data_IF_915041034275
#
_entry.id   IF_915041034275
#
_cell.length_a   1.000
_cell.length_b   1.000
_cell.length_c   1.000
_cell.angle_alpha   90.00
_cell.angle_beta   90.00
_cell.angle_gamma   90.00
#
_symmetry.space_group_name_H-M   'P 1'
#
loop_
_entity.id
_entity.type
_entity.pdbx_description
1 polymer ?
#
# COMPACT_ATOMS: atom_id res chain seq x y z
N UNK A 1 -82.53 47.65 27.44
CA UNK A 1 -81.25 47.62 27.06
C UNK A 1 -80.79 46.53 26.54
N UNK A 2 -80.60 45.90 24.90
CA UNK A 2 -79.48 45.74 24.82
C UNK A 2 -78.60 44.90 25.41
N UNK A 3 -77.81 43.58 24.81
CA UNK A 3 -77.50 43.50 23.09
C UNK A 3 -77.01 41.82 23.37
N UNK A 4 -77.09 41.05 22.13
CA UNK A 4 -75.56 40.78 21.91
C UNK A 4 -75.65 38.95 21.48
N UNK A 5 -76.29 38.86 20.31
CA UNK A 5 -76.03 37.40 19.34
C UNK A 5 -74.89 37.09 19.99
N UNK A 6 -75.15 35.81 19.83
CA UNK A 6 -74.00 34.51 19.24
C UNK A 6 -74.61 33.67 18.40
N UNK A 7 -74.68 34.24 16.92
CA UNK A 7 -74.61 33.03 15.98
C UNK A 7 -73.27 33.24 14.92
N UNK A 8 -72.50 32.07 15.84
CA UNK A 8 -71.29 32.14 14.78
C UNK A 8 -69.80 31.15 15.23
N UNK A 9 -70.31 29.57 15.25
CA UNK A 9 -69.64 28.61 15.58
C UNK A 9 -69.92 28.03 14.03
N UNK A 10 -69.45 28.98 12.87
CA UNK A 10 -69.30 28.65 11.15
C UNK A 10 -67.44 27.98 11.60
N UNK A 11 -67.05 26.44 12.19
CA UNK A 11 -66.15 26.12 11.83
C UNK A 11 -65.40 26.74 10.52
N UNK A 12 -64.64 26.63 10.06
CA UNK A 12 -63.60 27.37 8.81
C UNK A 12 -63.35 26.21 8.50
N UNK A 13 -64.36 25.74 7.89
CA UNK A 13 -63.36 24.23 6.80
C UNK A 13 -63.16 24.64 5.34
N UNK A 14 -61.56 25.01 5.50
CA UNK A 14 -60.68 25.78 4.02
C UNK A 14 -60.63 24.49 2.84
N UNK A 15 -61.89 24.46 2.09
CA UNK A 15 -61.88 23.59 1.16
C UNK A 15 -61.07 24.24 -0.10
N UNK A 16 -59.78 24.19 0.34
CA UNK A 16 -58.60 24.60 -0.44
C UNK A 16 -59.11 23.52 -1.73
N UNK A 17 -60.10 24.39 -2.82
CA UNK A 17 -59.30 23.12 -4.31
C UNK A 17 -57.98 23.10 -4.79
N UNK A 18 -57.97 21.72 -5.12
CA UNK A 18 -56.40 21.34 -5.66
C UNK A 18 -56.12 21.56 -6.83
N UNK A 19 -55.60 22.56 -7.69
CA UNK A 19 -55.62 22.85 -8.56
C UNK A 19 -55.21 20.72 -9.49
N UNK A 20 -55.76 20.96 -10.37
CA UNK A 20 -55.48 19.25 -11.09
C UNK A 20 -54.25 19.11 -11.74
N UNK A 21 -53.21 18.60 -12.18
CA UNK A 21 -52.29 18.48 -12.97
C UNK A 21 -53.34 18.17 -14.17
N UNK A 22 -52.46 18.61 -15.21
CA UNK A 22 -53.21 18.99 -16.78
C UNK A 22 -53.18 17.72 -17.50
N UNK A 23 -53.90 17.35 -18.45
CA UNK A 23 -53.50 16.27 -18.89
C UNK A 23 -52.89 15.46 -19.78
N UNK A 24 -51.93 16.96 -20.08
CA UNK A 24 -50.83 16.58 -21.05
C UNK A 24 -49.50 16.44 -20.15
N UNK A 25 -49.46 17.05 -18.95
CA UNK A 25 -48.42 16.76 -17.67
C UNK A 25 -48.45 15.61 -17.59
N UNK A 26 -49.34 15.34 -17.10
CA UNK A 26 -49.95 13.69 -16.81
C UNK A 26 -49.27 12.64 -17.77
N UNK A 27 -49.32 12.63 -19.10
CA UNK A 27 -48.85 12.14 -20.19
C UNK A 27 -47.62 12.04 -20.26
N UNK A 28 -47.06 13.55 -20.29
CA UNK A 28 -45.58 13.24 -20.64
C UNK A 28 -44.74 13.32 -19.19
N UNK A 29 -44.95 13.05 -17.80
CA UNK A 29 -44.21 12.70 -17.10
C UNK A 29 -44.56 11.05 -16.82
N UNK A 30 -45.90 10.15 -17.29
CA UNK A 30 -45.95 8.72 -17.53
C UNK A 30 -44.92 8.48 -18.54
N UNK A 31 -44.93 8.73 -19.68
CA UNK A 31 -43.55 8.40 -20.65
C UNK A 31 -42.44 8.60 -20.44
N UNK A 32 -42.06 9.51 -19.17
CA UNK A 32 -40.81 10.17 -18.98
C UNK A 32 -40.45 8.73 -18.36
N UNK A 33 -41.46 8.48 -16.76
CA UNK A 33 -41.25 7.78 -15.29
C UNK A 33 -40.95 6.53 -16.26
N UNK A 34 -42.03 5.77 -17.23
CA UNK A 34 -41.70 4.70 -18.31
C UNK A 34 -40.58 4.39 -18.00
N UNK A 35 -39.94 5.34 -19.33
CA UNK A 35 -38.34 5.12 -20.09
C UNK A 35 -37.42 5.34 -18.71
N UNK A 36 -37.38 6.08 -17.18
CA UNK A 36 -36.12 6.44 -16.87
C UNK A 36 -36.24 5.65 -15.34
N UNK A 37 -37.53 4.27 -15.32
CA UNK A 37 -37.53 3.50 -14.32
C UNK A 37 -37.25 2.22 -15.40
N UNK A 38 -37.49 2.32 -16.55
CA UNK A 38 -37.75 1.00 -17.58
C UNK A 38 -39.03 -0.20 -17.05
N UNK A 39 -40.24 0.73 -16.88
CA UNK A 39 -41.09 -0.05 -16.18
C UNK A 39 -42.60 0.00 -16.94
N UNK A 40 -43.60 -1.18 -17.16
CA UNK A 40 -44.37 -1.40 -18.22
C UNK A 40 -45.57 -0.01 -17.51
N UNK A 41 -45.97 -0.39 -16.39
CA UNK A 41 -47.28 -0.01 -15.62
C UNK A 41 -47.07 1.16 -14.90
N UNK A 42 -47.27 2.40 -15.08
CA UNK A 42 -47.32 3.49 -14.19
C UNK A 42 -48.86 4.24 -14.11
N UNK A 43 -49.23 4.25 -12.51
CA UNK A 43 -50.53 4.89 -12.53
C UNK A 43 -51.10 5.89 -12.93
N UNK A 44 -52.51 5.57 -13.54
CA UNK A 44 -53.38 6.98 -14.49
C UNK A 44 -53.81 7.80 -13.51
N UNK A 45 -54.25 7.23 -12.09
CA UNK A 45 -54.84 8.43 -11.28
C UNK A 45 -53.57 9.33 -11.05
N UNK A 46 -53.91 10.60 -10.18
CA UNK A 46 -53.16 11.45 -9.83
C UNK A 46 -52.35 11.12 -8.70
N UNK A 47 -53.68 10.74 -7.38
CA UNK A 47 -52.94 10.08 -6.48
C UNK A 47 -52.09 8.45 -6.17
N UNK A 48 -51.98 7.83 -7.51
CA UNK A 48 -51.17 6.90 -7.47
C UNK A 48 -49.35 7.60 -7.97
N UNK A 49 -50.46 8.21 -9.47
CA UNK A 49 -48.83 8.86 -10.09
C UNK A 49 -48.06 9.87 -8.96
N UNK A 50 -48.68 10.06 -8.14
CA UNK A 50 -47.61 11.04 -7.07
C UNK A 50 -47.21 10.03 -6.03
N UNK A 51 -47.91 9.13 -5.68
CA UNK A 51 -47.12 8.13 -4.44
C UNK A 51 -46.17 7.26 -5.62
N UNK A 52 -46.07 6.81 -6.59
CA UNK A 52 -45.45 5.92 -7.69
C UNK A 52 -44.01 6.81 -7.82
N UNK A 53 -44.15 8.08 -7.82
CA UNK A 53 -42.97 9.15 -8.09
C UNK A 53 -42.17 9.37 -6.91
N UNK A 54 -42.72 9.36 -5.77
CA UNK A 54 -42.53 9.70 -4.39
C UNK A 54 -41.80 8.10 -4.04
N UNK A 55 -42.12 7.07 -3.73
CA UNK A 55 -41.57 6.08 -3.32
C UNK A 55 -40.27 5.53 -4.20
N UNK A 56 -40.29 5.99 -6.05
CA UNK A 56 -39.29 5.73 -6.70
C UNK A 56 -38.14 6.38 -6.70
N UNK A 57 -38.44 7.52 -6.58
CA UNK A 57 -37.21 8.86 -6.67
C UNK A 57 -36.96 8.26 -4.93
N UNK A 58 -37.57 7.65 -3.75
CA UNK A 58 -36.73 7.39 -2.84
C UNK A 58 -36.02 5.86 -2.25
N UNK A 59 -36.31 5.03 -3.38
CA UNK A 59 -35.78 4.13 -3.48
C UNK A 59 -34.53 4.26 -4.38
N UNK A 60 -34.37 4.80 -4.95
CA UNK A 60 -33.06 5.58 -6.37
C UNK A 60 -32.37 6.23 -5.11
N UNK A 61 -33.03 7.27 -4.46
CA UNK A 61 -31.65 7.97 -3.84
C UNK A 61 -31.28 6.91 -2.57
N UNK A 62 -32.27 6.02 -1.61
CA UNK A 62 -31.31 5.94 -1.01
C UNK A 62 -30.98 4.36 -1.57
N UNK A 63 -30.43 3.97 -3.01
CA UNK A 63 -29.77 3.14 -3.05
C UNK A 63 -28.48 3.81 -3.69
N UNK A 64 -28.41 5.22 -3.77
CA UNK A 64 -27.28 6.01 -4.07
C UNK A 64 -26.43 6.39 -2.73
N UNK A 65 -27.30 6.70 -1.62
CA UNK A 65 -26.98 7.05 -0.51
C UNK A 65 -25.99 5.90 -0.39
N UNK A 66 -26.76 4.47 -0.36
CA UNK A 66 -25.91 3.37 0.14
C UNK A 66 -24.58 3.41 -0.69
N UNK A 67 -24.51 3.59 -1.84
CA UNK A 67 -23.33 3.50 -2.79
C UNK A 67 -22.29 4.82 -2.35
N UNK A 68 -22.71 5.57 -2.34
CA UNK A 68 -21.69 7.10 -1.35
C UNK A 68 -20.71 6.50 -0.32
N UNK A 69 -21.89 5.85 0.24
CA UNK A 69 -21.33 5.38 2.17
C UNK A 69 -20.10 4.43 2.12
N UNK A 70 -19.64 3.39 0.18
CA UNK A 70 -19.18 2.94 0.42
C UNK A 70 -17.95 3.65 -0.25
N UNK A 71 -17.69 4.57 -0.42
CA UNK A 71 -16.52 5.60 -0.64
C UNK A 71 -16.17 5.73 0.90
N UNK A 72 -16.55 4.94 1.37
CA UNK A 72 -15.69 5.95 2.76
C UNK A 72 -14.75 5.24 3.56
N UNK A 73 -13.37 5.99 3.94
CA UNK A 73 -12.34 4.92 3.19
C UNK A 73 -11.47 4.70 2.74
N UNK A 74 -12.02 4.49 1.58
CA UNK A 74 -11.67 4.75 -0.14
C UNK A 74 -11.41 5.90 -1.36
N UNK A 75 -10.93 5.19 -1.74
CA UNK A 75 -10.15 6.38 -2.96
C UNK A 75 -11.39 5.71 -4.51
N UNK A 76 -12.24 5.62 -4.37
CA UNK A 76 -12.85 4.82 -5.57
C UNK A 76 -13.30 6.04 -6.66
N UNK A 77 -13.29 6.00 -8.13
CA UNK A 77 -13.57 6.98 -8.70
C UNK A 77 -14.67 7.38 -8.78
N UNK A 78 -15.01 8.73 -9.28
CA UNK A 78 -16.49 9.27 -9.46
C UNK A 78 -17.27 9.66 -8.25
N UNK A 79 -16.89 9.59 -6.97
CA UNK A 79 -17.81 9.84 -5.79
C UNK A 79 -18.65 11.13 -6.68
N UNK A 80 -18.40 12.05 -6.93
CA UNK A 80 -18.88 13.35 -7.06
C UNK A 80 -20.52 12.81 -8.21
N UNK A 81 -20.03 11.90 -8.81
CA UNK A 81 -21.60 12.06 -9.91
C UNK A 81 -22.42 10.89 -9.08
N UNK A 82 -22.26 10.58 -8.07
CA UNK A 82 -23.23 9.27 -7.41
C UNK A 82 -23.52 10.44 -6.60
N UNK A 83 -22.89 11.61 -5.80
CA UNK A 83 -23.39 12.58 -4.94
C UNK A 83 -24.65 13.30 -5.65
N UNK A 84 -24.12 13.59 -6.53
CA UNK A 84 -25.20 14.74 -7.67
C UNK A 84 -26.73 13.69 -8.04
N UNK A 85 -26.31 12.72 -8.48
CA UNK A 85 -27.41 11.43 -8.58
C UNK A 85 -28.38 11.98 -7.28
N UNK A 86 -27.48 11.66 -5.56
CA UNK A 86 -28.39 12.24 -4.53
C UNK A 86 -29.19 13.62 -4.68
N UNK A 87 -28.41 14.32 -5.37
CA UNK A 87 -29.04 15.66 -5.10
C UNK A 87 -29.84 16.01 -6.03
N UNK A 88 -30.19 15.13 -7.52
CA UNK A 88 -31.38 15.07 -8.29
C UNK A 88 -32.31 14.32 -7.54
N UNK A 89 -32.03 13.55 -7.01
CA UNK A 89 -33.18 12.64 -6.52
C UNK A 89 -33.56 13.59 -4.94
N UNK A 90 -32.84 14.48 -4.68
CA UNK A 90 -33.83 15.34 -3.18
C UNK A 90 -33.85 16.27 -3.73
N UNK A 91 -34.00 17.37 -4.49
CA UNK A 91 -34.45 17.97 -5.49
C UNK A 91 -35.55 17.91 -6.19
N UNK A 92 -36.30 16.85 -6.90
CA UNK A 92 -37.56 16.22 -7.16
C UNK A 92 -38.07 15.97 -5.62
N UNK A 93 -37.71 15.15 -4.52
CA UNK A 93 -38.39 15.04 -3.29
C UNK A 93 -38.74 16.00 -2.61
N UNK A 94 -38.46 17.29 -2.80
CA UNK A 94 -38.05 18.83 -2.07
C UNK A 94 -39.93 19.21 -1.84
N UNK A 95 -39.51 18.76 -3.63
CA UNK A 95 -41.39 19.21 -4.36
C UNK A 95 -42.84 18.30 -3.65
N UNK A 96 -42.03 16.95 -2.40
CA UNK A 96 -43.44 16.09 -2.42
C UNK A 96 -44.89 16.38 -1.58
N UNK A 97 -44.72 17.84 -1.26
CA UNK A 97 -45.75 18.17 -0.36
C UNK A 97 -46.83 18.78 -1.63
N UNK A 98 -46.48 19.28 -3.04
CA UNK A 98 -47.45 19.87 -3.91
C UNK A 98 -47.19 18.74 -4.66
N UNK A 99 -48.31 18.16 -5.27
CA UNK A 99 -48.81 17.59 -6.41
C UNK A 99 -48.39 18.29 -8.01
N UNK A 100 -48.24 19.58 -8.03
CA UNK A 100 -48.02 20.04 -9.56
C UNK A 100 -46.99 20.57 -9.33
N UNK A 101 -46.28 21.27 -8.30
CA UNK A 101 -44.62 20.96 -8.29
C UNK A 101 -43.99 20.09 -8.32
N UNK A 102 -44.37 18.88 -8.00
CA UNK A 102 -43.73 17.22 -8.00
C UNK A 102 -43.57 17.14 -9.85
N UNK A 103 -44.63 17.13 -10.32
CA UNK A 103 -44.58 16.66 -11.56
C UNK A 103 -44.01 17.72 -12.57
N UNK A 104 -44.09 18.89 -12.65
CA UNK A 104 -43.57 20.05 -12.86
C UNK A 104 -41.61 19.78 -12.73
N UNK A 105 -41.16 19.64 -11.53
CA UNK A 105 -39.95 19.47 -11.46
C UNK A 105 -39.16 18.28 -11.63
N UNK A 106 -39.86 17.21 -11.77
CA UNK A 106 -39.63 15.85 -12.74
C UNK A 106 -39.23 16.19 -14.07
N UNK A 107 -40.26 17.04 -14.80
CA UNK A 107 -40.46 17.35 -16.27
C UNK A 107 -38.88 18.02 -16.32
N UNK A 108 -39.11 19.54 -15.52
CA UNK A 108 -37.98 20.15 -16.00
C UNK A 108 -36.46 19.83 -15.62
N UNK A 109 -36.18 18.57 -14.86
CA UNK A 109 -35.30 17.90 -14.53
C UNK A 109 -35.01 16.74 -15.60
N UNK A 110 -35.44 15.76 -16.32
CA UNK A 110 -35.87 15.03 -17.36
C UNK A 110 -34.50 14.85 -17.72
N UNK A 111 -33.57 15.75 -19.02
CA UNK A 111 -32.71 15.63 -19.65
C UNK A 111 -31.11 15.37 -18.35
N UNK A 112 -31.00 16.16 -16.90
CA UNK A 112 -30.14 15.96 -16.07
C UNK A 112 -30.73 14.89 -15.57
N UNK A 113 -31.72 14.01 -15.42
CA UNK A 113 -31.67 12.41 -14.64
C UNK A 113 -31.32 11.56 -15.68
N UNK A 114 -31.45 11.79 -16.67
CA UNK A 114 -31.16 10.93 -17.79
C UNK A 114 -30.11 10.37 -18.40
N UNK A 115 -29.20 12.16 -18.21
CA UNK A 115 -27.79 12.06 -18.40
C UNK A 115 -26.91 11.53 -17.20
N UNK A 116 -27.66 11.84 -16.19
CA UNK A 116 -27.15 11.17 -14.44
C UNK A 116 -26.85 9.56 -14.43
N UNK A 117 -28.53 9.01 -14.72
CA UNK A 117 -28.80 7.84 -15.06
C UNK A 117 -27.33 6.97 -15.89
N UNK A 118 -27.65 7.72 -16.67
CA UNK A 118 -27.04 7.20 -18.34
C UNK A 118 -24.73 6.84 -17.81
N UNK A 119 -24.76 7.95 -16.56
CA UNK A 119 -23.30 8.15 -16.40
C UNK A 119 -23.16 7.21 -15.00
N UNK A 120 -24.01 6.74 -14.02
CA UNK A 120 -24.23 6.22 -12.62
C UNK A 120 -24.30 4.58 -13.70
N UNK A 121 -24.93 4.28 -14.53
CA UNK A 121 -25.04 3.04 -14.99
C UNK A 121 -23.84 2.53 -15.88
N UNK A 122 -23.31 3.12 -16.84
CA UNK A 122 -22.09 3.71 -17.60
C UNK A 122 -20.49 3.57 -16.43
N UNK A 123 -20.17 2.59 -15.92
CA UNK A 123 -19.47 2.38 -14.54
C UNK A 123 -19.44 2.15 -13.54
N UNK A 124 -20.14 3.26 -12.56
CA UNK A 124 -20.14 3.07 -11.15
C UNK A 124 -21.02 1.83 -10.57
N UNK A 125 -21.87 1.38 -11.16
CA UNK A 125 -22.62 0.40 -10.35
C UNK A 125 -21.99 -0.80 -11.13
N UNK A 126 -21.78 -1.33 -12.09
CA UNK A 126 -20.90 -2.38 -12.39
C UNK A 126 -19.43 -2.39 -11.71
N UNK A 127 -18.98 -1.40 -11.47
CA UNK A 127 -17.45 -0.72 -10.54
C UNK A 127 -17.92 -1.81 -8.99
N UNK A 128 -19.08 -1.00 -8.93
CA UNK A 128 -19.32 -2.26 -7.11
C UNK A 128 -19.69 -3.11 -7.58
N UNK A 129 -20.81 -3.50 -8.16
CA UNK A 129 -21.27 -5.12 -8.77
C UNK A 129 -19.92 -6.54 -9.11
N UNK A 130 -19.22 -5.72 -9.82
CA UNK A 130 -17.99 -6.61 -10.78
C UNK A 130 -16.54 -6.39 -9.99
N UNK A 131 -16.11 -5.19 -10.38
CA UNK A 131 -14.38 -4.87 -10.63
C UNK A 131 -14.30 -4.18 -8.91
N UNK A 132 -14.91 -3.85 -8.11
CA UNK A 132 -14.57 -3.33 -6.67
C UNK A 132 -13.35 -4.22 -6.55
N UNK A 133 -13.41 -5.49 -6.54
CA UNK A 133 -12.23 -6.40 -5.68
C UNK A 133 -11.55 -6.20 -6.12
N UNK A 134 -10.60 -6.55 -7.50
CA UNK A 134 -9.71 -6.30 -8.79
C UNK A 134 -9.12 -4.93 -8.02
N UNK A 135 -10.01 -4.06 -8.16
CA UNK A 135 -9.37 -2.98 -7.71
C UNK A 135 -8.96 -2.37 -6.73
N UNK A 136 -9.79 -2.68 -5.16
CA UNK A 136 -8.89 -2.94 -4.18
C UNK A 136 -7.45 -3.81 -3.98
N UNK A 137 -7.86 -4.90 -4.64
CA UNK A 137 -6.56 -5.85 -5.28
C UNK A 137 -5.39 -5.18 -5.24
N UNK A 138 -5.27 -4.55 -6.66
CA UNK A 138 -4.95 -3.91 -7.19
C UNK A 138 -3.99 -2.38 -6.25
N UNK A 139 -4.83 -2.47 -5.66
CA UNK A 139 -4.19 -0.71 -4.24
C UNK A 139 -3.80 -1.35 -3.39
N UNK A 140 -3.80 -2.66 -2.73
CA UNK A 140 -3.38 -3.14 -1.92
C UNK A 140 -1.87 -4.01 -2.41
N UNK A 141 -1.97 -4.41 -3.38
CA UNK A 141 -0.77 -5.10 -4.17
C UNK A 141 0.44 -3.67 -4.29
N UNK A 142 0.18 -2.99 -4.90
CA UNK A 142 0.95 -1.30 -5.43
C UNK A 142 1.28 -1.23 -3.81
N UNK A 143 0.79 -1.07 -2.73
CA UNK A 143 1.13 -0.67 -1.43
C UNK A 143 2.25 -1.37 -0.91
N UNK A 144 1.41 -2.66 -1.05
CA UNK A 144 2.79 -3.88 -0.91
C UNK A 144 3.83 -4.08 -1.05
N UNK A 145 4.03 -3.22 -2.44
CA UNK A 145 5.80 -2.80 -2.84
C UNK A 145 6.58 -2.17 -3.01
N UNK A 146 6.15 -1.37 -1.51
CA UNK A 146 6.37 0.06 -1.60
C UNK A 146 7.82 0.03 -1.27
N UNK A 147 8.82 -1.24 -0.29
CA UNK A 147 9.38 -0.95 -0.34
C UNK A 147 10.62 -1.46 -1.16
N UNK A 148 9.99 -1.79 -2.13
CA UNK A 148 10.80 -2.65 -3.06
C UNK A 148 10.60 -1.49 -4.34
N UNK A 149 10.31 -0.90 -4.25
CA UNK A 149 10.34 -0.11 -5.67
C UNK A 149 11.51 0.31 -6.54
N UNK A 150 12.46 0.70 -5.75
CA UNK A 150 13.69 1.13 -6.23
C UNK A 150 14.17 -0.65 -6.83
N UNK A 151 13.79 -1.53 -6.31
CA UNK A 151 14.46 -2.70 -6.71
C UNK A 151 13.57 -3.20 -8.08
N UNK A 152 12.28 -3.20 -8.25
CA UNK A 152 11.76 -3.63 -9.17
C UNK A 152 11.93 -2.40 -10.61
N UNK A 153 12.28 -1.53 -10.13
CA UNK A 153 13.16 -0.79 -10.62
C UNK A 153 13.69 -1.15 -12.02
N UNK A 154 14.64 -1.58 -11.70
CA UNK A 154 15.97 -2.64 -12.25
C UNK A 154 15.63 -3.22 -13.28
N UNK A 155 13.79 -3.55 -13.17
CA UNK A 155 13.44 -4.72 -14.54
C UNK A 155 12.56 -3.81 -14.83
N UNK A 156 12.75 -3.42 -16.04
CA UNK A 156 11.50 -2.48 -16.90
C UNK A 156 10.38 -2.88 -17.31
N UNK A 157 10.26 -4.07 -17.48
CA UNK A 157 8.70 -4.71 -17.60
C UNK A 157 8.22 -4.54 -16.45
N UNK A 158 8.49 -5.23 -15.54
CA UNK A 158 8.21 -5.06 -14.30
C UNK A 158 7.58 -3.36 -13.93
N UNK A 159 8.57 -2.99 -13.68
CA UNK A 159 8.54 -1.58 -13.46
C UNK A 159 7.75 -0.84 -14.08
N UNK A 160 7.50 -1.26 -15.80
CA UNK A 160 6.27 -0.16 -16.46
C UNK A 160 5.19 -0.81 -16.06
N UNK A 161 4.75 -2.49 -15.96
CA UNK A 161 3.67 -2.63 -15.62
C UNK A 161 3.06 -2.17 -14.16
N UNK A 162 3.69 -1.97 -13.14
CA UNK A 162 3.55 -1.19 -12.16
C UNK A 162 3.23 0.28 -11.89
N UNK A 163 4.08 0.86 -12.89
CA UNK A 163 3.48 2.03 -13.24
C UNK A 163 2.09 2.20 -13.62
N UNK A 164 1.65 1.29 -14.64
CA UNK A 164 0.30 1.23 -15.18
C UNK A 164 -0.88 0.54 -14.42
N UNK A 165 -0.58 -0.30 -13.80
CA UNK A 165 -1.15 -0.41 -12.32
C UNK A 165 -1.83 1.15 -11.30
N UNK A 166 -0.40 1.65 -11.44
CA UNK A 166 -0.52 3.02 -10.88
C UNK A 166 -1.36 4.23 -11.12
N UNK A 167 -1.31 4.00 -12.37
CA UNK A 167 -2.11 4.77 -13.51
C UNK A 167 -3.37 4.32 -13.64
N UNK A 168 -4.02 3.42 -13.84
CA UNK A 168 -5.22 2.64 -13.61
C UNK A 168 -6.05 2.90 -12.19
N UNK A 169 -5.16 2.69 -11.00
CA UNK A 169 -5.69 2.82 -9.69
C UNK A 169 -5.70 4.58 -8.98
N UNK A 170 -5.48 5.39 -9.60
CA UNK A 170 -5.05 6.87 -9.46
C UNK A 170 -6.49 7.56 -10.05
N UNK A 171 -6.72 7.83 -8.81
CA UNK A 171 -8.26 8.09 -8.78
C UNK A 171 -7.45 10.32 -9.18
N UNK A 172 -7.87 10.80 -10.47
CA UNK A 172 -7.61 12.04 -10.36
C UNK A 172 -8.99 12.91 -10.73
N UNK A 173 -8.39 13.99 -9.58
CA UNK A 173 -10.00 15.04 -9.75
C UNK A 173 -10.11 15.49 -10.99
N UNK A 174 -11.06 15.62 -11.40
CA UNK A 174 -11.28 16.49 -12.72
C UNK A 174 -11.48 15.82 -13.89
N UNK A 175 -11.04 14.80 -14.01
CA UNK A 175 -11.18 13.60 -15.23
C UNK A 175 -12.11 12.07 -14.79
N UNK A 176 -12.76 12.16 -16.22
CA UNK A 176 -13.42 10.77 -16.07
C UNK A 176 -12.99 9.51 -16.37
N UNK A 177 -12.81 8.95 -14.89
CA UNK A 177 -12.47 7.60 -15.07
C UNK A 177 -12.57 6.19 -16.23
N UNK A 178 -11.65 6.13 -16.21
CA UNK A 178 -11.78 5.05 -17.32
C UNK A 178 -11.62 3.15 -17.24
N UNK A 179 -12.99 2.80 -16.39
CA UNK A 179 -13.45 1.83 -15.77
C UNK A 179 -13.06 0.16 -16.62
N UNK A 180 -13.14 0.61 -17.84
CA UNK A 180 -12.75 -0.10 -19.01
C UNK A 180 -11.15 -0.96 -19.14
N UNK A 181 -9.65 -0.19 -18.20
CA UNK A 181 -8.67 -0.79 -17.73
C UNK A 181 -8.81 -1.05 -16.89
N UNK A 182 -9.69 -1.70 -16.00
CA UNK A 182 -9.59 -2.59 -14.89
C UNK A 182 -8.76 -3.75 -15.06
N UNK A 183 -9.84 -4.13 -16.49
CA UNK A 183 -9.65 -5.74 -16.66
C UNK A 183 -8.03 -5.91 -16.93
N UNK A 184 -7.34 -4.58 -17.40
CA UNK A 184 -5.65 -5.14 -17.43
C UNK A 184 -4.75 -4.98 -16.09
N UNK A 185 -5.53 -4.71 -15.29
CA UNK A 185 -5.23 -5.10 -13.30
C UNK A 185 -4.38 -6.16 -13.15
N UNK A 186 -5.16 -7.43 -13.57
CA UNK A 186 -5.13 -8.75 -13.25
C UNK A 186 -3.68 -8.93 -13.94
N UNK A 187 -3.58 -9.03 -15.13
CA UNK A 187 -2.57 -9.30 -16.21
C UNK A 187 -1.27 -8.81 -15.35
N UNK A 188 -1.94 -6.97 -15.68
CA UNK A 188 -0.61 -6.69 -14.75
C UNK A 188 0.53 -6.84 -13.46
N UNK A 189 -0.50 -7.46 -12.62
CA UNK A 189 -0.53 -8.07 -11.06
C UNK A 189 0.64 -9.13 -11.34
N UNK A 190 -0.20 -9.79 -11.84
CA UNK A 190 1.09 -11.23 -12.35
C UNK A 190 1.74 -11.26 -12.67
N UNK A 191 2.64 -10.21 -13.89
CA UNK A 191 3.63 -9.92 -14.24
C UNK A 191 4.51 -9.11 -13.47
N UNK A 192 4.38 -8.15 -12.69
CA UNK A 192 5.16 -7.38 -11.71
C UNK A 192 5.08 -8.68 -10.52
N UNK A 193 4.39 -9.59 -10.25
CA UNK A 193 4.15 -10.91 -9.05
C UNK A 193 5.20 -11.70 -9.63
N UNK A 194 5.13 -12.56 -10.97
CA UNK A 194 6.21 -12.90 -10.76
C UNK A 194 7.48 -12.74 -11.05
N UNK A 195 7.93 -11.59 -11.81
CA UNK A 195 9.36 -10.46 -11.54
C UNK A 195 9.63 -9.99 -10.43
N UNK A 196 8.88 -10.16 -8.91
CA UNK A 196 9.09 -10.05 -7.86
C UNK A 196 9.42 -10.98 -7.46
N UNK A 197 8.93 -12.18 -7.50
CA UNK A 197 8.70 -12.94 -6.64
C UNK A 197 10.30 -13.78 -7.12
N UNK A 198 10.75 -13.87 -8.48
CA UNK A 198 11.82 -14.02 -9.19
C UNK A 198 13.22 -13.65 -8.52
N UNK A 199 13.01 -12.18 -8.62
CA UNK A 199 14.11 -11.36 -7.81
C UNK A 199 14.43 -12.16 -6.35
N UNK A 200 13.20 -12.24 -5.82
CA UNK A 200 13.01 -12.61 -3.88
C UNK A 200 13.76 -13.78 -3.93
N UNK A 201 13.70 -14.98 -5.02
CA UNK A 201 14.44 -16.44 -4.85
C UNK A 201 15.73 -15.95 -5.17
N UNK A 202 16.29 -15.71 -6.35
CA UNK A 202 17.56 -14.94 -6.48
C UNK A 202 18.15 -14.40 -5.24
N UNK A 203 18.07 -13.62 -4.55
CA UNK A 203 18.16 -12.59 -3.50
C UNK A 203 18.44 -13.58 -2.08
N UNK A 204 17.22 -14.10 -2.09
CA UNK A 204 17.21 -15.65 -1.60
C UNK A 204 18.45 -16.60 -1.22
N UNK A 205 18.71 -16.66 -2.45
CA UNK A 205 19.93 -17.75 -2.39
C UNK A 205 21.43 -16.76 -2.08
N UNK A 206 21.64 -15.68 -2.63
CA UNK A 206 22.59 -14.74 -2.50
C UNK A 206 22.51 -14.77 -0.54
N UNK A 207 21.95 -14.03 0.09
CA UNK A 207 21.74 -14.37 1.21
C UNK A 207 22.44 -15.38 1.90
N UNK A 208 21.27 -16.41 1.86
CA UNK A 208 22.00 -17.60 2.14
C UNK A 208 23.13 -18.14 2.14
N UNK A 209 23.59 -17.58 0.97
CA UNK A 209 25.10 -17.95 0.78
C UNK A 209 25.89 -17.13 1.91
N UNK A 210 25.49 -16.07 2.09
CA UNK A 210 26.16 -15.10 2.96
C UNK A 210 25.77 -15.73 4.49
N UNK A 211 25.30 -16.27 4.73
CA UNK A 211 24.88 -17.05 5.90
C UNK A 211 26.02 -18.28 5.67
N UNK A 212 25.84 -19.24 4.75
CA UNK A 212 27.37 -20.25 4.80
C UNK A 212 28.21 -19.57 4.90
N UNK A 213 28.74 -18.55 4.12
CA UNK A 213 30.56 -18.51 4.81
C UNK A 213 29.89 -17.43 5.55
N UNK A 214 29.42 -16.88 6.25
CA UNK A 214 29.92 -16.42 8.15
C UNK A 214 30.08 -18.19 9.01
N UNK A 215 29.03 -18.78 8.68
CA UNK A 215 28.98 -19.95 9.61
C UNK A 215 30.49 -20.49 9.01
N UNK A 216 30.68 -20.57 8.09
CA UNK A 216 32.03 -21.18 7.54
C UNK A 216 33.22 -20.40 8.37
N UNK A 217 33.68 -19.06 8.19
CA UNK A 217 34.40 -18.36 9.09
C UNK A 217 34.73 -18.71 10.36
N UNK A 218 33.61 -18.86 11.08
CA UNK A 218 33.22 -19.04 12.45
C UNK A 218 34.20 -20.41 12.98
N UNK A 219 33.70 -21.46 12.29
CA UNK A 219 34.21 -22.36 12.12
C UNK A 219 35.95 -22.86 11.79
N UNK A 220 36.03 -21.95 10.56
CA UNK A 220 37.53 -22.24 10.08
C UNK A 220 38.46 -21.48 11.73
N UNK A 221 37.41 -20.61 11.98
CA UNK A 221 38.65 -19.56 13.54
C UNK A 221 38.93 -20.89 14.58
N UNK A 222 37.17 -21.23 15.04
CA UNK A 222 37.57 -22.32 16.07
C UNK A 222 38.42 -23.22 15.78
N UNK A 223 38.60 -23.74 14.63
CA UNK A 223 39.37 -24.99 13.96
C UNK A 223 39.31 -26.25 15.24
N UNK A 224 38.28 -26.36 15.59
CA UNK A 224 37.68 -27.75 16.37
C UNK A 224 38.30 -27.25 17.91
N UNK A 225 38.77 -26.74 18.27
CA UNK A 225 39.12 -26.32 19.67
C UNK A 225 37.84 -26.28 21.00
N UNK A 226 38.25 -26.87 21.69
CA UNK A 226 36.81 -27.22 22.54
C UNK A 226 36.40 -26.28 23.51
N UNK A 227 37.62 -25.01 23.44
CA UNK A 227 37.12 -23.63 24.28
C UNK A 227 36.31 -22.71 23.88
N UNK A 228 36.30 -23.31 22.23
CA UNK A 228 35.44 -22.39 21.84
C UNK A 228 33.98 -22.85 21.01
N UNK A 229 33.82 -24.48 21.34
CA UNK A 229 32.62 -25.26 21.59
C UNK A 229 31.36 -24.26 21.48
N UNK A 230 31.11 -23.52 22.91
CA UNK A 230 29.77 -23.12 23.19
C UNK A 230 29.88 -21.16 22.67
N UNK A 231 30.94 -21.17 21.75
CA UNK A 231 30.69 -19.68 20.70
C UNK A 231 30.23 -20.50 20.02
N UNK A 232 30.39 -21.73 18.84
CA UNK A 232 30.21 -22.30 17.87
C UNK A 232 28.84 -22.74 17.97
N UNK A 233 28.07 -23.15 19.01
CA UNK A 233 26.84 -23.43 19.19
C UNK A 233 25.86 -22.65 19.25
N UNK A 234 26.13 -21.22 19.66
CA UNK A 234 25.44 -20.15 19.86
C UNK A 234 25.80 -18.88 18.46
N UNK A 235 26.25 -19.47 17.74
CA UNK A 235 26.83 -19.06 16.49
C UNK A 235 25.63 -19.36 14.97
N UNK A 236 26.03 -21.19 15.63
CA UNK A 236 24.99 -21.64 14.28
C UNK A 236 23.64 -21.82 15.34
N UNK A 237 23.24 -21.54 15.85
CA UNK A 237 21.36 -21.50 16.44
C UNK A 237 21.13 -20.38 15.45
N UNK A 238 22.19 -19.17 16.22
CA UNK A 238 22.00 -17.77 15.15
C UNK A 238 21.55 -17.62 13.98
N UNK A 239 22.60 -18.45 13.18
CA UNK A 239 22.86 -18.46 11.72
C UNK A 239 21.24 -19.53 11.04
N UNK A 240 20.53 -20.43 12.20
CA UNK A 240 19.93 -21.25 11.77
C UNK A 240 18.00 -20.36 12.18
N UNK A 241 17.95 -19.33 13.24
CA UNK A 241 17.36 -18.69 13.17
C UNK A 241 17.27 -17.69 11.89
N UNK A 242 18.78 -17.08 11.37
CA UNK A 242 18.54 -16.28 10.60
C UNK A 242 18.07 -17.18 8.86
N UNK A 243 18.31 -18.20 8.73
CA UNK A 243 17.98 -19.12 7.77
C UNK A 243 16.54 -19.43 7.70
N UNK A 244 15.20 -19.45 9.11
CA UNK A 244 14.27 -19.07 8.76
C UNK A 244 13.30 -17.81 8.34
N UNK A 245 14.28 -16.65 9.13
CA UNK A 245 13.91 -15.40 8.60
C UNK A 245 13.72 -15.35 7.35
N UNK A 246 14.51 -15.70 6.36
CA UNK A 246 15.13 -15.63 5.32
C UNK A 246 13.73 -16.37 4.34
N UNK A 247 13.70 -17.15 4.76
CA UNK A 247 12.47 -18.77 4.27
C UNK A 247 11.17 -17.61 4.17
N UNK A 248 10.76 -16.49 5.24
CA UNK A 248 9.31 -16.17 5.79
C UNK A 248 9.52 -15.18 5.00
N UNK A 249 10.60 -13.97 4.99
CA UNK A 249 10.47 -12.38 4.55
C UNK A 249 10.01 -12.35 2.94
N UNK A 250 8.63 -11.76 2.54
CA UNK A 250 8.34 -11.50 0.83
C UNK A 250 9.15 -9.85 0.42
N UNK A 251 10.04 -9.13 1.41
CA UNK A 251 10.75 -7.84 0.58
C UNK A 251 12.07 -8.18 0.90
N UNK A 252 12.24 -7.61 -0.68
CA UNK A 252 13.78 -7.64 -0.93
C UNK A 252 14.85 -6.43 -0.36
N UNK A 253 14.20 -5.72 -0.14
CA UNK A 253 14.44 -4.52 1.02
C UNK A 253 14.84 -5.16 2.30
N UNK A 254 14.24 -5.91 3.09
CA UNK A 254 14.28 -6.46 4.21
C UNK A 254 15.34 -7.61 4.08
N UNK A 255 15.61 -8.32 3.24
CA UNK A 255 16.83 -9.31 3.05
C UNK A 255 17.96 -8.71 2.57
N UNK A 256 17.73 -7.61 2.20
CA UNK A 256 18.93 -6.52 1.86
C UNK A 256 19.76 -6.18 3.88
N UNK A 257 18.77 -5.86 4.40
CA UNK A 257 18.84 -5.35 5.82
C UNK A 257 19.22 -6.61 6.74
N UNK A 258 19.32 -7.79 6.38
CA UNK A 258 19.78 -9.10 6.94
C UNK A 258 21.29 -8.93 6.76
N UNK A 259 21.87 -8.11 5.91
CA UNK A 259 23.36 -8.32 5.50
C UNK A 259 24.14 -7.61 6.29
N UNK A 260 24.04 -6.69 6.79
CA UNK A 260 25.03 -6.01 7.37
C UNK A 260 24.89 -6.45 9.24
N UNK A 261 23.38 -7.07 9.91
CA UNK A 261 23.78 -7.61 10.88
C UNK A 261 24.39 -9.06 11.36
N UNK A 262 24.39 -9.99 9.98
CA UNK A 262 25.30 -10.99 10.12
C UNK A 262 26.71 -11.07 9.86
N UNK A 263 26.90 -9.90 9.26
CA UNK A 263 28.53 -9.84 8.77
C UNK A 263 28.87 -9.49 9.96
N UNK A 264 28.48 -8.45 11.17
CA UNK A 264 29.03 -7.86 12.62
C UNK A 264 28.81 -8.99 13.49
N UNK A 265 27.57 -9.80 13.23
CA UNK A 265 27.50 -11.03 14.18
C UNK A 265 28.78 -11.79 14.11
N UNK A 266 28.96 -12.45 13.03
CA UNK A 266 30.35 -13.39 12.38
C UNK A 266 31.45 -12.51 13.23
N UNK A 267 31.55 -11.08 12.98
CA UNK A 267 33.08 -10.60 12.82
C UNK A 267 33.22 -10.57 14.32
N UNK A 268 32.05 -9.91 15.51
CA UNK A 268 32.22 -9.95 16.59
C UNK A 268 32.21 -11.56 17.37
N UNK A 269 31.78 -12.32 16.89
CA UNK A 269 31.74 -13.91 17.05
C UNK A 269 33.28 -14.39 16.49
N UNK A 270 34.10 -13.90 15.94
CA UNK A 270 35.76 -14.06 15.16
C UNK A 270 36.00 -13.61 16.33
N UNK A 271 36.02 -12.41 16.61
CA UNK A 271 36.83 -11.57 17.64
C UNK A 271 36.85 -12.52 19.11
N UNK A 272 35.87 -13.07 19.08
CA UNK A 272 35.43 -13.32 20.66
C UNK A 272 36.40 -15.16 20.66
N UNK A 273 36.10 -15.77 19.42
CA UNK A 273 36.85 -16.80 19.55
C UNK A 273 38.42 -17.17 19.55
N UNK A 274 38.81 -16.30 18.43
CA UNK A 274 40.25 -15.41 18.78
C UNK A 274 40.38 -15.11 19.74
N UNK A 275 39.90 -14.38 20.93
CA UNK A 275 40.29 -14.14 22.04
C UNK A 275 40.36 -14.97 23.18
N UNK A 276 39.47 -16.07 22.47
CA UNK A 276 39.88 -17.31 24.04
C UNK A 276 40.69 -18.59 23.40
N UNK A 277 40.74 -18.56 22.44
CA UNK A 277 41.87 -18.94 21.75
C UNK A 277 43.31 -18.16 22.06
N UNK A 278 43.60 -17.61 21.82
CA UNK A 278 45.19 -17.09 22.30
C UNK A 278 45.19 -17.10 23.83
N UNK A 279 46.58 -17.50 23.42
CA UNK A 279 47.36 -18.27 24.79
C UNK A 279 47.59 -16.70 25.65
N UNK A 280 47.44 -16.69 27.16
CA UNK A 280 47.70 -16.04 28.18
C UNK A 280 49.13 -15.92 27.87
N UNK A 281 49.58 -14.16 27.81
CA UNK A 281 50.52 -13.23 28.03
C UNK A 281 51.55 -13.98 28.99
N UNK A 282 52.49 -14.43 28.40
CA UNK A 282 53.15 -14.74 29.78
C UNK A 282 53.56 -13.81 30.69
N UNK A 283 52.85 -14.06 32.02
CA UNK A 283 53.48 -13.52 33.32
C UNK A 283 54.92 -12.68 33.23
N UNK A 284 54.42 -11.34 33.94
CA UNK A 284 56.10 -10.83 33.56
C UNK A 284 56.36 -11.16 35.00
N UNK A 285 57.45 -11.93 34.84
CA UNK A 285 58.33 -12.05 36.08
C UNK A 285 58.46 -10.93 37.38
N UNK A 286 57.71 -10.70 38.35
CA UNK A 286 57.42 -9.32 39.51
C UNK A 286 59.00 -9.51 40.06
N UNK A 287 59.82 -8.25 39.64
CA UNK A 287 61.38 -8.79 40.72
C UNK A 287 60.68 -7.23 41.24
N UNK A 288 60.91 -7.36 42.43
CA UNK A 288 60.72 -6.47 43.45
C UNK A 288 61.38 -4.78 42.81
N UNK A 289 60.55 -4.40 42.56
CA UNK A 289 60.82 -2.63 42.77
C UNK A 289 61.41 -2.40 41.42
N UNK A 290 60.03 -1.63 41.04
CA UNK A 290 60.13 -0.37 39.97
C UNK A 290 59.00 -0.10 39.45
N UNK A 291 58.50 1.16 40.20
CA UNK A 291 57.33 2.22 39.81
C UNK A 291 56.95 1.94 38.24
N UNK A 292 55.39 1.49 38.29
CA UNK A 292 54.99 0.76 36.64
C UNK A 292 54.87 2.24 36.12
N UNK A 293 55.51 2.93 35.48
CA UNK A 293 55.23 4.00 33.97
C UNK A 293 53.72 4.10 33.78
N UNK A 294 52.82 5.09 33.76
CA UNK A 294 51.66 4.43 32.93
C UNK A 294 51.52 4.33 31.52
N UNK A 295 50.92 3.07 31.89
CA UNK A 295 50.90 2.21 30.15
C UNK A 295 49.83 3.57 29.14
N UNK A 296 51.25 3.61 28.34
CA UNK A 296 50.93 4.67 27.00
C UNK A 296 49.36 3.73 26.21
N UNK A 297 48.33 4.66 25.75
CA UNK A 297 47.08 4.51 25.64
C UNK A 297 47.75 4.76 23.85
N UNK A 298 47.27 3.27 23.74
CA UNK A 298 46.89 2.77 22.30
C UNK A 298 46.82 3.82 21.53
N UNK A 299 46.88 4.55 20.79
CA UNK A 299 46.06 4.65 19.30
C UNK A 299 45.61 4.29 18.34
N UNK A 300 44.03 3.55 18.59
CA UNK A 300 43.60 3.24 17.81
C UNK A 300 42.96 3.51 16.86
N UNK A 301 42.85 3.43 15.45
CA UNK A 301 41.97 3.76 14.34
C UNK A 301 41.10 2.77 13.93
N UNK A 302 39.42 3.26 13.59
CA UNK A 302 38.79 2.46 13.12
C UNK A 302 38.70 2.81 11.83
N UNK A 303 38.46 1.65 10.73
CA UNK A 303 38.35 1.82 9.37
C UNK A 303 37.32 0.83 8.53
N UNK A 304 36.52 1.36 8.01
CA UNK A 304 35.10 0.70 7.27
C UNK A 304 35.80 -0.14 6.35
N UNK A 305 35.67 -2.08 6.54
CA UNK A 305 36.47 -2.64 5.47
C UNK A 305 35.72 -2.03 3.78
N UNK A 306 34.84 -1.92 3.33
CA UNK A 306 34.48 -1.34 2.28
C UNK A 306 34.98 -0.31 1.46
N UNK A 307 35.61 0.23 2.73
CA UNK A 307 36.62 1.45 1.77
C UNK A 307 38.16 0.90 1.62
N UNK A 308 38.66 -0.29 2.69
CA UNK A 308 39.82 -0.95 2.27
C UNK A 308 39.77 -1.88 1.45
N UNK A 309 39.13 -2.53 1.12
CA UNK A 309 38.96 -3.64 0.21
C UNK A 309 37.48 -3.52 -0.98
N UNK A 310 38.30 -2.99 -1.94
CA UNK A 310 37.47 -2.00 -3.24
C UNK A 310 36.75 -3.40 -4.12
N UNK A 311 35.49 -3.63 -4.59
CA UNK A 311 35.19 -4.73 -5.23
C UNK A 311 35.67 -4.57 -6.77
N UNK A 312 36.43 -5.77 -6.95
CA UNK A 312 37.23 -6.13 -8.04
C UNK A 312 36.98 -7.85 -8.48
N UNK A 313 36.69 -7.92 -9.68
CA UNK A 313 36.15 -9.61 -9.99
C UNK A 313 38.14 -10.09 -10.28
N UNK A 314 38.30 -10.98 -9.66
CA UNK A 314 39.15 -11.59 -9.74
C UNK A 314 39.59 -13.45 -10.87
N UNK A 315 40.21 -13.34 -11.91
CA UNK A 315 40.13 -14.61 -13.04
C UNK A 315 41.00 -15.18 -12.78
N UNK A 316 42.55 -14.48 -12.46
CA UNK A 316 43.77 -15.39 -12.22
C UNK A 316 44.86 -15.43 -10.84
N UNK A 317 45.65 -16.08 -10.70
CA UNK A 317 46.37 -16.08 -9.62
C UNK A 317 47.28 -14.60 -9.17
N UNK A 318 47.58 -14.33 -10.82
CA UNK A 318 47.95 -12.92 -10.65
C UNK A 318 47.04 -12.07 -10.22
N UNK A 319 45.99 -11.82 -10.57
CA UNK A 319 45.14 -10.75 -10.20
C UNK A 319 44.54 -10.54 -8.71
N UNK A 320 44.84 -11.78 -7.93
CA UNK A 320 44.88 -12.41 -6.23
C UNK A 320 45.85 -11.36 -5.70
N UNK A 321 46.77 -11.62 -6.57
CA UNK A 321 48.24 -11.10 -5.81
C UNK A 321 48.38 -9.30 -6.06
N UNK A 322 48.04 -9.10 -7.20
CA UNK A 322 48.02 -7.65 -7.12
C UNK A 322 47.14 -7.14 -6.58
N UNK A 323 46.04 -7.78 -6.14
CA UNK A 323 45.02 -7.00 -5.32
C UNK A 323 44.70 -7.17 -3.50
N UNK A 324 45.66 -8.12 -3.12
CA UNK A 324 46.34 -8.35 -1.81
C UNK A 324 47.48 -7.63 -1.93
N UNK A 325 48.45 -7.70 -3.00
CA UNK A 325 49.47 -6.60 -2.79
C UNK A 325 49.21 -4.77 -2.61
N UNK A 326 47.83 -4.17 -3.35
CA UNK A 326 47.37 -3.36 -3.18
C UNK A 326 46.42 -3.18 -1.70
N UNK A 327 45.65 -3.92 -1.40
CA UNK A 327 45.33 -3.98 0.13
C UNK A 327 46.44 -3.81 0.94
N UNK A 328 47.47 -4.51 0.94
CA UNK A 328 48.65 -4.66 2.01
C UNK A 328 49.59 -3.27 1.98
N UNK A 329 49.72 -3.04 1.20
CA UNK A 329 49.99 -1.56 0.92
C UNK A 329 49.25 -0.39 1.81
N UNK A 330 48.02 -0.48 1.24
CA UNK A 330 47.05 0.73 2.03
C UNK A 330 47.37 0.22 3.41
N UNK A 331 47.08 -1.03 3.80
CA UNK A 331 47.00 -1.36 5.04
C UNK A 331 48.32 -0.72 5.99
N UNK A 332 49.51 -1.24 5.40
CA UNK A 332 50.85 -1.06 5.98
C UNK A 332 51.17 1.05 5.73
N UNK A 333 50.08 1.70 4.88
CA UNK A 333 50.24 3.27 5.08
C UNK A 333 49.15 3.50 6.06
N UNK A 334 47.83 2.71 6.67
CA UNK A 334 47.28 3.22 7.71
C UNK A 334 47.84 3.19 8.86
N UNK A 335 48.68 2.05 9.13
CA UNK A 335 49.71 1.62 9.67
C UNK A 335 50.47 2.62 10.56
N UNK A 336 51.17 3.60 9.76
CA UNK A 336 51.85 4.90 9.75
C UNK A 336 51.91 4.76 10.97
N UNK A 337 50.66 5.75 11.48
CA UNK A 337 50.32 6.52 12.39
C UNK A 337 49.68 6.36 13.27
N UNK A 338 49.20 5.31 14.25
CA UNK A 338 48.55 4.25 14.71
C UNK A 338 49.43 2.85 15.49
N UNK A 339 48.61 2.97 16.33
CA UNK A 339 49.36 1.73 16.95
C UNK A 339 48.70 0.34 17.07
N UNK A 340 47.05 0.69 16.54
CA UNK A 340 46.38 -0.29 15.92
C UNK A 340 45.63 -0.08 14.96
N UNK A 341 45.02 -0.84 13.98
CA UNK A 341 44.01 -0.36 13.36
C UNK A 341 42.78 -1.46 13.30
N UNK A 342 41.89 -1.12 13.94
CA UNK A 342 40.64 -1.91 13.57
C UNK A 342 39.96 -1.90 12.23
N UNK A 343 39.46 -2.85 11.78
CA UNK A 343 38.40 -3.22 10.59
C UNK A 343 37.32 -3.00 10.95
N UNK A 344 36.26 -2.85 10.63
CA UNK A 344 34.83 -2.63 10.95
C UNK A 344 34.11 -3.23 9.85
#
# INVERSE_FOLDING_TARGET
>A
PDMLRKKSEIGKTSISKRKTISATMMRDVKSMLRDYFDVMDVPDDEDGLIRFVTEKFSEQRDYYASLDARYDGHKYPDRALVQTAIQLMDDVLSQKKDNIALIERVLKKEDALFDNKEAMSNGIENFFKTQVTVFDQAVQFEKSLHDDLDRIAENEEAHKALNTIRLITMVQTGSKFNYTRIRELNPLMDMVRTAHDKMLEEKRAEVLETVRQCMEATHTVANGDPKATHLIEKSDRYFSQCKEKIAELKSLALLDAMFLPMCQYKDDTVSNIESVLTPPAPKPQVQPGKETAPAKKKVVRAYNRQVVFQAKTLQTDADIDDYVEKIRSQLKQLLKNCDEIKLN
#
